data_IF_363558395450
#
_entry.id   IF_363558395450
#
_cell.length_a   1.000
_cell.length_b   1.000
_cell.length_c   1.000
_cell.angle_alpha   90.00
_cell.angle_beta   90.00
_cell.angle_gamma   90.00
#
_symmetry.space_group_name_H-M   'P 1'
#
loop_
_entity.id
_entity.type
_entity.pdbx_description
1 polymer ?
#
# COMPACT_ATOMS: atom_id res chain seq x y z
N UNK A 1 14.88 4.67 20.19
CA UNK A 1 15.54 3.92 19.70
C UNK A 1 15.72 5.12 17.98
N UNK A 2 17.48 5.27 17.77
CA UNK A 2 18.07 6.15 17.16
C UNK A 2 18.96 5.05 16.13
N UNK A 3 17.97 4.78 14.70
CA UNK A 3 18.70 4.14 13.95
C UNK A 3 18.00 3.59 13.04
N UNK A 4 18.46 3.23 11.35
CA UNK A 4 17.67 3.34 10.66
C UNK A 4 16.97 1.80 10.67
N UNK A 5 15.91 1.60 9.37
CA UNK A 5 15.12 0.66 10.15
C UNK A 5 15.45 -0.50 9.10
N UNK A 6 15.63 -1.94 9.45
CA UNK A 6 16.93 -3.16 8.65
C UNK A 6 15.25 -3.87 8.65
N UNK A 7 15.02 -4.56 7.48
CA UNK A 7 14.22 -5.71 7.10
C UNK A 7 14.93 -7.21 8.23
N UNK A 8 13.88 -8.49 8.63
CA UNK A 8 14.47 -9.30 9.11
C UNK A 8 15.69 -10.25 8.51
N UNK A 9 16.35 -11.05 9.35
CA UNK A 9 17.99 -10.93 8.87
C UNK A 9 17.66 -12.05 7.86
N UNK A 10 18.63 -11.50 6.51
CA UNK A 10 18.37 -12.48 5.65
C UNK A 10 17.87 -12.17 4.28
N UNK A 11 16.95 -10.62 4.67
CA UNK A 11 16.65 -10.03 3.62
C UNK A 11 17.90 -8.72 3.43
N UNK A 12 17.57 -8.02 2.42
CA UNK A 12 18.33 -6.68 1.62
C UNK A 12 17.18 -5.95 1.39
N UNK A 13 17.62 -4.40 2.00
CA UNK A 13 16.60 -3.07 1.08
C UNK A 13 17.89 -2.92 -0.35
N UNK A 14 16.52 -3.00 -0.91
CA UNK A 14 17.58 -2.25 -2.13
C UNK A 14 17.10 -0.58 -2.78
N UNK A 15 17.50 0.23 -3.03
CA UNK A 15 17.28 1.39 -3.16
C UNK A 15 16.66 1.61 -4.14
N UNK A 16 15.36 2.21 -4.48
CA UNK A 16 14.66 2.36 -5.75
C UNK A 16 15.32 3.44 -6.81
N UNK A 17 15.97 4.54 -6.23
CA UNK A 17 16.51 5.40 -6.82
C UNK A 17 17.96 5.40 -7.14
N UNK A 18 18.97 5.34 -8.71
CA UNK A 18 20.23 4.95 -8.26
C UNK A 18 20.96 6.40 -7.89
N UNK A 19 20.48 7.26 -8.09
CA UNK A 19 21.03 8.44 -8.19
C UNK A 19 20.23 9.59 -7.07
N UNK A 20 19.85 9.11 -5.65
CA UNK A 20 19.27 9.88 -5.07
C UNK A 20 17.81 9.87 -5.87
N UNK A 21 16.17 9.85 -4.41
CA UNK A 21 15.18 10.51 -5.19
C UNK A 21 15.27 11.87 -5.69
N UNK A 22 14.26 11.94 -6.49
CA UNK A 22 13.76 13.31 -7.59
C UNK A 22 12.98 14.22 -6.38
N UNK A 23 12.95 15.06 -6.72
CA UNK A 23 12.20 16.24 -6.58
C UNK A 23 12.67 16.81 -4.50
N UNK A 24 14.04 16.07 -4.21
CA UNK A 24 14.28 16.33 -3.00
C UNK A 24 15.27 17.78 -2.71
N UNK A 25 14.34 18.84 -2.63
CA UNK A 25 14.63 20.48 -3.05
C UNK A 25 15.63 20.42 -1.17
N UNK A 26 15.34 19.87 -0.71
CA UNK A 26 16.37 19.99 0.88
C UNK A 26 16.64 18.30 1.28
N UNK A 27 17.86 17.93 1.33
CA UNK A 27 18.39 16.79 2.66
C UNK A 27 17.84 17.25 3.55
N UNK A 28 16.76 16.50 4.28
CA UNK A 28 16.25 16.92 5.49
C UNK A 28 17.28 16.54 6.39
N UNK A 29 18.01 17.17 7.21
CA UNK A 29 19.05 16.59 8.10
C UNK A 29 18.54 15.59 8.87
N UNK A 30 17.07 15.39 9.10
CA UNK A 30 16.35 14.86 10.06
C UNK A 30 16.81 12.95 9.41
N UNK A 31 17.62 12.07 10.58
CA UNK A 31 18.08 10.94 10.61
C UNK A 31 16.70 10.08 10.33
N UNK A 32 16.26 8.87 9.75
CA UNK A 32 15.51 8.33 9.74
C UNK A 32 15.64 7.48 11.23
N UNK A 33 13.82 7.55 11.65
CA UNK A 33 14.02 6.86 13.08
C UNK A 33 13.22 5.76 13.43
N UNK A 34 13.36 4.55 14.03
CA UNK A 34 12.54 3.48 14.03
C UNK A 34 12.33 3.69 15.62
N UNK A 35 10.64 3.59 16.09
CA UNK A 35 10.16 3.84 17.59
C UNK A 35 8.81 2.48 17.52
N UNK A 36 8.89 2.74 18.74
CA UNK A 36 7.25 1.92 18.94
C UNK A 36 6.43 2.70 18.72
N UNK A 37 5.13 2.38 18.72
CA UNK A 37 3.49 3.43 18.69
C UNK A 37 2.70 2.33 19.53
N UNK A 38 2.49 2.84 20.53
CA UNK A 38 1.85 2.18 21.21
C UNK A 38 -0.13 2.76 21.58
N UNK A 39 -0.72 2.73 20.73
CA UNK A 39 -2.34 4.03 21.07
C UNK A 39 -2.96 2.83 21.41
N UNK A 40 -3.04 1.86 21.37
CA UNK A 40 -4.17 1.21 22.15
C UNK A 40 -3.44 0.35 23.00
N UNK A 41 -3.62 -0.04 24.65
CA UNK A 41 -2.47 -1.25 25.23
C UNK A 41 -2.88 -1.92 24.93
N UNK A 42 -1.70 -2.97 24.87
CA UNK A 42 -1.50 -4.02 23.88
C UNK A 42 -1.01 -4.20 22.35
N UNK A 43 -1.22 -2.65 21.94
CA UNK A 43 -1.32 -3.06 20.49
C UNK A 43 -0.42 -2.04 19.50
N UNK A 44 0.84 -2.76 20.28
CA UNK A 44 2.27 -1.96 19.88
C UNK A 44 2.43 -2.38 18.48
N UNK A 45 2.98 -1.68 17.70
CA UNK A 45 3.65 -1.52 16.21
C UNK A 45 5.08 -0.84 16.29
N UNK A 46 5.73 -1.18 15.11
CA UNK A 46 6.55 -0.46 15.04
C UNK A 46 6.57 0.76 13.80
N UNK A 47 7.01 1.65 13.93
CA UNK A 47 7.03 2.67 13.38
C UNK A 47 8.51 3.40 12.78
N UNK A 48 8.00 3.81 11.50
CA UNK A 48 9.50 4.38 11.00
C UNK A 48 9.30 5.85 10.47
N UNK A 49 10.33 6.99 10.78
CA UNK A 49 9.65 8.28 10.30
C UNK A 49 11.12 8.50 9.64
N UNK A 50 10.66 9.90 9.27
CA UNK A 50 11.34 10.61 8.39
C UNK A 50 12.95 9.77 7.28
N UNK A 51 12.06 8.76 7.00
CA UNK A 51 12.48 8.00 5.04
C UNK A 51 12.49 8.76 4.44
N UNK A 52 13.77 9.40 3.82
CA UNK A 52 14.45 10.29 2.74
C UNK A 52 15.04 9.10 1.78
N UNK A 53 15.23 8.27 1.97
CA UNK A 53 16.22 7.18 1.11
C UNK A 53 14.90 6.24 1.09
N UNK A 54 14.12 5.76 -0.51
CA UNK A 54 13.51 4.93 -0.35
C UNK A 54 13.47 3.42 -0.75
N UNK A 55 13.19 2.27 -0.25
CA UNK A 55 14.10 1.26 -0.34
C UNK A 55 12.58 0.40 -0.87
N UNK A 56 13.37 -1.11 -1.75
CA UNK A 56 12.53 -2.14 -1.41
C UNK A 56 12.46 -3.44 -0.54
N UNK A 57 12.07 -3.89 0.23
CA UNK A 57 12.38 -5.22 0.56
C UNK A 57 11.87 -6.38 -0.15
N UNK A 58 12.30 -7.46 -0.75
CA UNK A 58 11.46 -8.70 -1.37
C UNK A 58 11.96 -9.87 -0.32
N UNK A 59 10.82 -10.60 -0.74
CA UNK A 59 10.14 -11.67 0.29
C UNK A 59 10.02 -12.66 -0.82
N UNK A 60 11.08 -13.92 -1.00
CA UNK A 60 10.76 -14.54 -2.49
C UNK A 60 9.34 -15.78 -1.38
N UNK A 61 8.70 -16.68 -2.33
CA UNK A 61 7.58 -17.29 -1.81
C UNK A 61 7.94 -18.16 -1.67
N UNK A 62 7.59 -18.85 -0.16
CA UNK A 62 7.26 -19.75 0.86
C UNK A 62 6.72 -20.92 -0.31
N UNK A 63 7.27 -22.06 -0.15
CA UNK A 63 6.82 -23.69 -0.83
C UNK A 63 6.61 -23.48 -2.56
N UNK A 64 6.16 -23.54 -3.09
CA UNK A 64 5.34 -23.69 -4.96
C UNK A 64 5.02 -22.03 -5.04
N UNK A 65 5.98 -21.14 -5.94
CA UNK A 65 5.95 -20.41 -6.70
C UNK A 65 4.61 -20.00 -7.14
N UNK A 66 3.47 -19.19 -7.35
CA UNK A 66 2.81 -18.93 -7.72
C UNK A 66 2.46 -18.16 -9.01
N UNK A 67 3.81 -17.37 -8.97
CA UNK A 67 3.99 -16.04 -9.94
C UNK A 67 3.21 -15.14 -9.93
N UNK A 68 2.61 -14.76 -8.73
CA UNK A 68 2.37 -13.55 -8.57
C UNK A 68 3.03 -12.46 -7.46
N UNK A 69 3.08 -11.63 -7.65
CA UNK A 69 3.61 -10.41 -6.59
C UNK A 69 2.57 -9.22 -6.45
N UNK A 70 2.97 -9.07 -5.19
CA UNK A 70 2.05 -7.85 -4.08
C UNK A 70 3.32 -7.28 -3.53
N UNK A 71 2.84 -5.62 -4.22
CA UNK A 71 3.62 -4.73 -3.41
C UNK A 71 3.04 -4.32 -2.51
N UNK A 72 3.53 -3.98 -1.10
CA UNK A 72 3.02 -3.88 0.19
C UNK A 72 3.37 -2.51 0.39
N UNK A 73 2.18 -1.33 0.97
CA UNK A 73 1.88 0.17 0.83
C UNK A 73 1.74 0.08 2.39
N UNK A 74 2.57 0.12 3.52
CA UNK A 74 2.01 0.37 4.65
C UNK A 74 1.84 1.76 5.13
N UNK A 75 0.33 1.92 5.72
CA UNK A 75 0.11 3.36 6.22
C UNK A 75 1.20 4.07 7.19
N UNK A 76 0.39 4.99 7.54
CA UNK A 76 0.90 5.66 8.78
C UNK A 76 0.75 7.50 8.43
N UNK A 77 -0.48 7.66 7.96
CA UNK A 77 -1.01 8.70 7.76
C UNK A 77 0.17 9.55 6.79
N UNK A 78 0.94 9.50 6.02
CA UNK A 78 2.21 9.83 5.40
C UNK A 78 3.46 10.62 6.14
N UNK A 79 3.32 10.61 7.56
CA UNK A 79 3.92 10.52 8.68
C UNK A 79 5.35 9.91 9.05
N UNK A 80 4.84 8.60 9.11
CA UNK A 80 5.47 7.45 9.45
C UNK A 80 4.84 6.46 8.63
N UNK A 81 5.81 4.98 8.71
CA UNK A 81 5.24 3.51 7.81
C UNK A 81 5.52 2.60 9.06
N UNK A 82 3.81 2.41 9.32
CA UNK A 82 3.92 1.26 10.35
C UNK A 82 4.20 -0.14 9.99
N UNK A 83 5.85 -0.02 9.71
CA UNK A 83 6.70 -1.52 9.30
C UNK A 83 6.28 -2.69 9.60
N UNK A 84 5.71 -3.14 10.67
CA UNK A 84 5.21 -4.00 11.55
C UNK A 84 3.86 -5.07 10.57
N UNK A 85 2.74 -3.87 11.01
CA UNK A 85 1.27 -4.20 11.39
C UNK A 85 0.87 -4.53 10.19
N UNK A 86 1.36 -3.50 9.02
CA UNK A 86 1.45 -2.96 7.87
C UNK A 86 2.35 -3.63 6.56
N UNK A 87 3.65 -4.25 7.33
CA UNK A 87 4.45 -4.37 6.11
C UNK A 87 4.99 -5.59 6.38
N UNK A 88 6.03 -6.29 7.16
CA UNK A 88 6.55 -7.25 7.33
C UNK A 88 5.68 -8.23 8.05
N UNK A 89 4.38 -7.84 8.84
CA UNK A 89 3.45 -9.12 8.64
C UNK A 89 2.70 -9.84 7.75
N UNK A 90 2.52 -9.09 7.20
CA UNK A 90 1.96 -8.78 5.67
C UNK A 90 2.72 -9.76 4.77
N UNK A 91 4.15 -9.30 4.40
CA UNK A 91 5.07 -9.77 3.73
C UNK A 91 5.09 -11.19 4.01
N UNK A 92 5.08 -11.24 5.47
CA UNK A 92 5.10 -13.15 5.66
C UNK A 92 3.58 -13.55 5.32
N UNK A 93 2.46 -13.17 5.23
CA UNK A 93 1.24 -13.84 4.84
C UNK A 93 1.38 -13.62 3.51
N UNK A 94 1.95 -12.83 2.46
CA UNK A 94 1.87 -12.67 1.28
C UNK A 94 3.19 -14.30 0.76
N UNK A 95 4.36 -14.37 1.06
CA UNK A 95 4.97 -15.28 1.10
C UNK A 95 4.50 -16.84 1.39
N UNK A 96 3.73 -16.34 2.60
CA UNK A 96 3.76 -17.74 3.07
C UNK A 96 2.29 -18.50 1.78
N UNK A 97 1.73 -17.33 1.18
CA UNK A 97 1.20 -17.85 -0.11
C UNK A 97 1.60 -18.34 -1.03
N UNK A 98 2.78 -18.57 -1.33
CA UNK A 98 3.31 -18.95 -2.54
C UNK A 98 3.77 -17.99 -3.61
N UNK A 99 3.51 -16.44 -2.89
CA UNK A 99 3.50 -15.29 -3.91
C UNK A 99 4.60 -14.30 -3.55
N UNK A 100 5.07 -13.81 -4.08
CA UNK A 100 6.47 -12.86 -4.32
C UNK A 100 6.02 -11.65 -3.07
N UNK A 101 6.23 -11.12 -1.95
CA UNK A 101 5.45 -9.60 -0.99
C UNK A 101 7.24 -8.81 -1.52
N UNK A 102 7.02 -7.73 -2.02
CA UNK A 102 8.30 -6.51 -2.45
C UNK A 102 7.25 -5.47 -1.12
N UNK A 103 8.20 -5.02 0.11
CA UNK A 103 7.67 -4.25 1.27
C UNK A 103 8.28 -3.10 0.27
N UNK A 104 7.78 -1.78 0.62
CA UNK A 104 8.12 -0.65 -0.20
C UNK A 104 7.73 0.40 1.15
N UNK A 105 9.23 0.93 1.29
CA UNK A 105 9.16 1.96 2.52
C UNK A 105 9.35 3.08 1.74
N UNK A 106 8.43 3.91 1.47
CA UNK A 106 8.33 4.95 0.85
C UNK A 106 8.95 6.16 1.54
N UNK A 107 9.16 7.42 0.87
CA UNK A 107 9.34 8.29 1.21
C UNK A 107 8.49 8.49 2.53
N UNK A 108 8.90 9.61 3.53
CA UNK A 108 8.06 10.28 4.62
C UNK A 108 8.87 10.71 5.36
N UNK A 109 9.53 12.36 4.61
CA UNK A 109 11.19 12.69 5.58
C UNK A 109 10.25 13.89 6.40
N UNK A 110 9.06 14.33 6.54
CA UNK A 110 8.63 15.57 6.90
C UNK A 110 7.11 15.60 6.88
N UNK A 111 6.07 15.44 6.84
CA UNK A 111 4.63 14.85 5.85
C UNK A 111 4.25 16.85 6.50
N UNK A 112 3.24 16.80 5.40
CA UNK A 112 2.63 17.83 5.42
C UNK A 112 1.35 17.63 5.24
N UNK A 113 0.93 16.17 6.00
CA UNK A 113 -0.18 15.85 6.55
C UNK A 113 -0.62 15.93 8.06
N UNK A 114 -1.60 16.30 8.18
CA UNK A 114 -1.96 16.91 9.70
C UNK A 114 -3.42 17.01 10.13
N UNK A 115 -3.98 16.54 10.57
CA UNK A 115 -5.56 16.91 11.06
C UNK A 115 -5.55 18.45 11.23
N UNK A 116 -6.59 18.68 10.56
CA UNK A 116 -7.25 19.82 10.63
C UNK A 116 -8.47 19.91 11.34
N UNK A 117 -8.59 21.25 11.93
CA UNK A 117 -9.59 20.82 12.98
C UNK A 117 -10.97 21.66 12.75
N UNK A 118 -10.61 22.35 11.63
CA UNK A 118 -12.12 23.13 11.15
C UNK A 118 -12.94 22.12 10.66
N UNK A 119 -12.47 21.13 9.63
CA UNK A 119 -13.08 20.39 8.75
C UNK A 119 -13.26 18.96 9.67
N UNK A 120 -12.43 18.80 10.59
CA UNK A 120 -12.50 17.44 11.57
C UNK A 120 -11.55 16.32 10.91
N UNK A 121 -10.81 16.52 9.89
CA UNK A 121 -9.94 15.29 8.43
C UNK A 121 -8.82 15.65 8.42
N UNK A 122 -8.40 14.60 7.88
CA UNK A 122 -6.90 14.24 7.52
C UNK A 122 -6.77 15.24 6.40
N UNK A 123 -5.60 16.26 6.37
CA UNK A 123 -5.55 17.03 5.53
C UNK A 123 -4.44 16.40 4.46
N UNK A 124 -4.83 15.77 3.06
CA UNK A 124 -3.62 14.92 2.27
C UNK A 124 -2.57 15.85 1.60
N UNK A 125 -1.15 15.09 1.77
CA UNK A 125 -0.34 16.23 1.72
C UNK A 125 -0.03 16.39 0.25
N UNK A 126 0.38 17.55 -0.19
CA UNK A 126 0.09 18.15 -1.53
C UNK A 126 1.50 17.55 -2.33
N UNK A 127 2.51 16.96 -1.51
CA UNK A 127 4.21 16.12 -1.99
C UNK A 127 3.61 15.13 -2.87
N UNK A 128 4.22 14.63 -4.05
CA UNK A 128 3.84 13.96 -4.86
C UNK A 128 4.84 12.16 -4.86
N UNK A 129 6.01 12.55 -3.83
CA UNK A 129 7.03 11.62 -3.64
C UNK A 129 6.43 10.06 -3.21
N UNK A 130 5.37 10.25 -2.46
CA UNK A 130 4.87 8.35 -1.92
C UNK A 130 4.18 8.23 -3.43
N UNK A 131 3.92 8.83 -4.07
CA UNK A 131 3.07 8.71 -5.80
C UNK A 131 4.35 8.17 -6.51
N UNK A 132 5.61 8.77 -6.66
CA UNK A 132 6.81 8.65 -7.41
C UNK A 132 7.44 7.31 -7.00
N UNK A 133 7.82 7.11 -5.75
CA UNK A 133 8.21 5.91 -4.58
C UNK A 133 7.20 4.44 -5.61
N UNK A 134 5.94 4.65 -5.28
CA UNK A 134 5.43 3.84 -5.48
C UNK A 134 5.29 3.41 -6.75
N UNK A 135 5.15 4.29 -8.13
CA UNK A 135 5.26 4.21 -9.56
C UNK A 135 6.71 3.15 -10.15
N UNK A 136 7.80 4.09 -9.57
CA UNK A 136 8.74 3.46 -9.37
C UNK A 136 9.38 2.40 -8.98
N UNK A 137 8.66 1.98 -8.09
CA UNK A 137 8.65 -0.09 -6.84
C UNK A 137 8.03 -0.68 -7.81
N UNK A 138 6.90 -0.18 -8.48
CA UNK A 138 6.10 -0.93 -9.60
C UNK A 138 6.79 -1.64 -10.87
N UNK A 139 7.17 -0.75 -11.52
CA UNK A 139 7.65 -0.67 -12.61
C UNK A 139 9.70 -1.41 -12.47
N UNK A 140 10.63 -0.95 -11.44
CA UNK A 140 11.31 -1.91 -11.07
C UNK A 140 10.79 -3.56 -10.64
N UNK A 141 9.87 -3.75 -10.34
CA UNK A 141 9.48 -5.21 -9.84
C UNK A 141 9.00 -5.82 -11.40
N UNK A 142 8.44 -5.11 -12.27
CA UNK A 142 8.04 -5.74 -13.40
C UNK A 142 9.54 -5.89 -14.69
N UNK A 143 9.99 -4.62 -14.01
CA UNK A 143 11.37 -4.89 -15.20
C UNK A 143 12.48 -6.25 -14.14
N UNK A 144 12.16 -6.33 -13.34
CA UNK A 144 13.02 -7.73 -12.30
C UNK A 144 11.99 -8.86 -12.27
N UNK A 145 10.88 -9.10 -13.29
CA UNK A 145 10.12 -10.34 -13.26
C UNK A 145 10.58 -11.30 -13.37
N UNK A 146 11.39 -11.21 -14.37
CA UNK A 146 11.98 -12.54 -14.58
C UNK A 146 12.98 -13.42 -13.61
N UNK A 147 13.71 -12.14 -13.02
CA UNK A 147 15.11 -12.43 -12.21
C UNK A 147 14.42 -13.01 -11.17
N UNK A 148 12.92 -12.29 -10.33
CA UNK A 148 12.39 -13.13 -9.29
C UNK A 148 11.39 -13.96 -9.56
N UNK A 149 11.30 -14.41 -10.78
CA UNK A 149 10.46 -15.61 -10.99
C UNK A 149 8.84 -14.92 -10.79
N UNK A 150 8.82 -13.96 -10.94
CA UNK A 150 6.76 -13.39 -11.28
C UNK A 150 6.01 -13.10 -12.67
N UNK A 151 5.22 -13.59 -12.99
CA UNK A 151 4.78 -12.87 -14.02
C UNK A 151 4.01 -11.34 -13.83
N UNK A 152 5.16 -10.70 -15.02
CA UNK A 152 4.55 -9.43 -15.29
C UNK A 152 3.58 -8.99 -15.38
N UNK A 153 2.96 -9.80 -15.68
CA UNK A 153 0.99 -9.97 -16.01
C UNK A 153 0.42 -9.97 -14.36
N UNK A 154 1.18 -10.27 -13.64
CA UNK A 154 0.32 -10.41 -12.33
C UNK A 154 1.14 -9.69 -10.87
N UNK A 155 1.70 -8.66 -11.02
CA UNK A 155 1.92 -7.85 -10.41
C UNK A 155 0.94 -6.59 -9.52
N UNK A 156 0.45 -6.99 -8.52
CA UNK A 156 -0.47 -6.09 -7.61
C UNK A 156 -0.04 -5.21 -6.49
N UNK A 157 -0.59 -4.59 -5.92
CA UNK A 157 -0.47 -3.18 -5.04
C UNK A 157 -1.76 -3.81 -3.93
N UNK A 158 -1.30 -3.95 -1.98
CA UNK A 158 -1.84 -3.94 -1.46
C UNK A 158 -1.43 -2.68 -0.17
N UNK A 159 -2.39 -2.06 0.37
CA UNK A 159 -2.06 -0.83 0.81
C UNK A 159 -3.28 -0.54 2.02
N UNK A 160 -2.79 0.16 3.06
CA UNK A 160 -3.33 -0.43 4.54
C UNK A 160 -3.34 1.89 4.61
N UNK A 161 -4.43 2.07 4.87
CA UNK A 161 -4.99 3.68 5.60
C UNK A 161 -4.02 4.29 4.45
N UNK A 162 -3.66 5.48 4.87
CA UNK A 162 -2.48 6.65 3.45
C UNK A 162 -1.97 5.43 2.54
N UNK A 163 -1.60 4.34 2.92
CA UNK A 163 -1.40 3.19 1.79
C UNK A 163 -2.17 2.70 1.18
N UNK A 164 -3.24 2.62 1.24
CA UNK A 164 -4.87 2.51 0.59
C UNK A 164 -5.20 3.63 -0.42
N UNK A 165 -4.62 4.36 0.36
CA UNK A 165 -4.93 5.89 -0.67
C UNK A 165 -3.63 5.73 -1.72
N UNK A 166 -2.67 5.57 -1.52
CA UNK A 166 -1.56 5.25 -2.75
C UNK A 166 -1.78 3.92 -3.58
N UNK A 167 -2.70 3.10 -2.80
CA UNK A 167 -3.50 1.86 -3.81
C UNK A 167 -4.33 3.00 -4.79
N UNK A 168 -5.39 3.14 -4.41
CA UNK A 168 -6.20 4.20 -5.25
C UNK A 168 -5.04 5.20 -6.35
N UNK A 169 -4.19 5.98 -5.99
CA UNK A 169 -3.35 6.44 -6.34
C UNK A 169 -2.62 5.87 -8.35
N UNK A 170 -1.79 5.23 -7.30
CA UNK A 170 -1.63 4.10 -8.46
C UNK A 170 -2.10 3.13 -9.13
N UNK A 171 -3.37 2.76 -9.03
CA UNK A 171 -4.72 2.24 -10.05
C UNK A 171 -5.12 3.24 -10.76
N UNK A 172 -4.94 4.56 -10.72
CA UNK A 172 -6.00 5.27 -11.21
C UNK A 172 -4.90 6.44 -12.08
N UNK A 173 -3.77 6.75 -11.83
CA UNK A 173 -2.70 7.86 -12.26
C UNK A 173 -1.50 6.82 -12.88
N UNK A 174 -1.79 6.61 -13.99
CA UNK A 174 -0.69 5.75 -14.94
C UNK A 174 0.38 6.59 -15.48
N UNK A 175 0.16 8.09 -15.69
CA UNK A 175 1.46 8.71 -16.20
C UNK A 175 2.47 9.32 -14.98
N UNK A 176 3.67 8.86 -15.70
CA UNK A 176 4.93 9.18 -14.99
C UNK A 176 4.70 10.25 -14.02
N UNK A 177 4.93 10.55 -12.84
CA UNK A 177 5.08 11.83 -11.85
C UNK A 177 6.40 12.06 -12.03
N UNK A 178 7.71 11.65 -12.56
CA UNK A 178 8.77 12.47 -12.67
C UNK A 178 9.53 11.93 -13.81
N UNK A 179 10.90 12.21 -13.69
CA UNK A 179 11.45 12.02 -14.78
C UNK A 179 12.09 11.23 -14.94
N UNK A 180 12.12 10.00 -16.10
CA UNK A 180 12.75 9.00 -16.76
C UNK A 180 14.39 9.06 -15.99
N UNK A 181 14.43 7.80 -15.29
CA UNK A 181 15.92 7.69 -14.45
C UNK A 181 16.66 6.57 -15.17
N UNK A 182 15.79 5.11 -15.57
CA UNK A 182 16.66 4.03 -16.55
C UNK A 182 15.41 3.39 -17.53
N UNK A 183 15.77 2.39 -18.13
CA UNK A 183 15.04 1.37 -18.67
C UNK A 183 13.73 1.02 -18.23
N UNK A 184 13.19 0.60 -16.68
CA UNK A 184 12.42 0.08 -16.20
C UNK A 184 11.58 1.00 -16.07
N UNK A 185 12.00 2.72 -16.79
CA UNK A 185 10.67 3.41 -16.60
C UNK A 185 9.92 3.40 -17.68
N UNK A 186 10.17 2.90 -18.68
CA UNK A 186 9.59 2.35 -19.93
C UNK A 186 8.31 1.41 -20.07
N UNK A 187 8.54 0.80 -18.66
CA UNK A 187 7.32 -0.09 -18.13
C UNK A 187 6.41 -0.05 -17.84
N UNK A 188 5.00 -0.19 -17.26
CA UNK A 188 3.96 0.23 -16.80
C UNK A 188 4.04 0.37 -15.17
N UNK A 189 3.45 1.48 -15.05
CA UNK A 189 3.68 1.00 -13.20
C UNK A 189 2.21 0.77 -13.16
N UNK A 190 0.91 0.72 -13.89
CA UNK A 190 -0.25 0.42 -13.54
C UNK A 190 -0.03 -1.14 -12.69
N UNK A 191 -0.66 -1.21 -11.61
CA UNK A 191 -0.91 -2.70 -11.16
C UNK A 191 -1.81 -3.16 -11.62
N UNK A 192 -1.41 -5.09 -11.72
CA UNK A 192 -2.68 -5.73 -12.88
C UNK A 192 -3.64 -5.76 -11.49
N UNK A 193 -3.73 -6.20 -10.27
CA UNK A 193 -4.96 -6.04 -9.42
C UNK A 193 -4.56 -4.85 -7.99
N UNK A 194 -5.73 -4.87 -7.24
CA UNK A 194 -5.44 -3.68 -5.97
C UNK A 194 -6.25 -4.21 -4.84
N UNK A 195 -5.68 -3.58 -3.50
CA UNK A 195 -5.99 -4.15 -2.79
C UNK A 195 -6.32 -3.21 -1.70
N UNK A 196 -7.39 -2.23 -1.39
CA UNK A 196 -7.05 -1.31 -0.40
C UNK A 196 -7.93 -1.39 0.81
N UNK A 197 -6.70 -1.08 2.14
CA UNK A 197 -7.86 -1.75 3.56
C UNK A 197 -7.85 -0.67 3.87
N UNK A 198 -8.56 -0.35 4.97
CA UNK A 198 -9.31 1.06 5.29
C UNK A 198 -8.65 2.36 4.65
N UNK A 199 -8.78 2.45 3.43
CA UNK A 199 -8.09 3.39 2.85
C UNK A 199 -8.63 4.52 3.06
N UNK A 200 -7.32 6.06 3.58
CA UNK A 200 -7.85 7.07 3.92
C UNK A 200 -7.98 8.35 2.67
N UNK A 201 -8.21 9.66 2.99
CA UNK A 201 -8.03 10.58 2.14
C UNK A 201 -8.42 10.70 0.74
N UNK A 202 -9.66 9.19 0.28
CA UNK A 202 -10.20 9.23 -1.01
C UNK A 202 -11.96 10.29 -0.24
N UNK A 203 -12.24 10.53 0.46
CA UNK A 203 -13.30 11.39 0.69
C UNK A 203 -13.26 12.96 1.50
N UNK A 204 -13.60 13.09 0.36
CA UNK A 204 -13.43 15.24 0.92
C UNK A 204 -14.79 15.70 1.24
N UNK A 205 -14.10 17.05 1.63
CA UNK A 205 -15.84 17.64 2.05
C UNK A 205 -16.68 17.62 1.36
N UNK A 206 -17.81 17.08 1.64
CA UNK A 206 -19.31 17.39 0.75
C UNK A 206 -19.54 15.95 0.76
N UNK A 207 -18.61 14.74 1.04
CA UNK A 207 -18.93 13.35 0.63
C UNK A 207 -18.56 13.49 -0.56
N UNK A 208 -17.35 13.67 -1.33
CA UNK A 208 -16.92 13.65 -2.60
C UNK A 208 -16.18 12.99 -2.88
N UNK A 209 -15.98 12.00 -3.79
CA UNK A 209 -14.10 11.16 -3.73
C UNK A 209 -13.11 12.69 -4.49
N UNK A 210 -11.91 12.15 -4.22
CA UNK A 210 -10.82 13.06 -4.28
C UNK A 210 -10.72 13.19 -5.97
N UNK A 211 -10.50 14.50 -6.50
CA UNK A 211 -10.88 14.77 -7.71
C UNK A 211 -9.39 14.22 -8.55
N UNK A 212 -8.21 13.91 -7.55
CA UNK A 212 -7.10 13.59 -8.19
C UNK A 212 -7.49 12.16 -8.42
N UNK A 213 -8.06 11.50 -8.30
CA UNK A 213 -8.13 9.54 -8.58
C UNK A 213 -9.86 9.94 -9.38
N UNK A 214 -9.49 9.66 -10.76
CA UNK A 214 -9.91 9.42 -11.89
C UNK A 214 -10.55 7.82 -11.99
N UNK A 215 -11.40 7.10 -11.83
CA UNK A 215 -11.67 5.73 -12.40
C UNK A 215 -11.96 5.80 -13.67
N UNK A 216 -11.20 4.99 -14.46
CA UNK A 216 -11.38 4.52 -15.85
C UNK A 216 -11.70 3.10 -15.68
N UNK A 217 -12.18 3.05 -17.08
CA UNK A 217 -12.19 1.38 -17.03
C UNK A 217 -10.85 0.43 -17.49
N UNK A 218 -9.47 1.31 -17.64
CA UNK A 218 -8.42 1.12 -17.27
C UNK A 218 -8.04 0.93 -15.77
N UNK A 219 -8.72 1.14 -14.93
CA UNK A 219 -8.48 0.48 -13.45
C UNK A 219 -8.42 -0.82 -13.12
N UNK A 220 -7.15 -1.30 -12.56
CA UNK A 220 -7.15 -2.42 -12.25
C UNK A 220 -8.82 -3.23 -11.63
N UNK A 221 -8.76 -4.54 -11.64
CA UNK A 221 -9.53 -4.86 -10.51
C UNK A 221 -8.91 -4.69 -9.20
N UNK A 222 -10.23 -4.50 -8.12
CA UNK A 222 -9.54 -3.33 -6.78
C UNK A 222 -11.47 -4.61 -5.98
N UNK A 223 -9.95 -4.94 -4.79
CA UNK A 223 -11.02 -5.11 -3.83
C UNK A 223 -10.77 -3.97 -2.47
N UNK A 224 -11.55 -3.87 -1.95
CA UNK A 224 -11.77 -2.65 -0.73
C UNK A 224 -12.58 -3.53 0.87
N UNK A 225 -11.63 -3.14 1.63
CA UNK A 225 -12.41 -3.35 2.87
C UNK A 225 -11.98 -2.37 4.44
N UNK A 226 -13.08 -2.31 4.79
CA UNK A 226 -13.17 -1.17 6.04
C UNK A 226 -14.23 -1.98 7.07
N UNK A 227 -13.59 -0.94 8.08
CA UNK A 227 -14.89 -1.14 9.52
C UNK A 227 -15.35 0.06 9.49
N UNK A 228 -16.68 0.16 9.84
CA UNK A 228 -17.78 0.61 9.84
C UNK A 228 -17.60 2.12 10.77
N UNK A 229 -17.28 1.24 12.22
CA UNK A 229 -16.69 1.83 13.01
C UNK A 229 -15.17 2.36 13.53
N UNK A 230 -14.58 2.96 12.14
CA UNK A 230 -13.22 3.22 11.73
C UNK A 230 -13.31 4.90 12.61
N UNK A 231 -12.53 4.69 13.56
CA UNK A 231 -12.51 6.56 14.36
C UNK A 231 -11.37 7.19 13.43
N UNK A 232 -10.71 6.67 12.91
CA UNK A 232 -9.55 7.57 11.91
C UNK A 232 -10.09 7.82 10.37
N UNK A 233 -10.54 7.12 9.50
CA UNK A 233 -10.77 7.46 8.54
C UNK A 233 -12.05 6.67 8.56
N UNK A 234 -13.44 7.54 7.44
CA UNK A 234 -14.45 7.15 7.59
C UNK A 234 -14.62 6.78 6.40
N UNK A 235 -15.98 5.90 6.54
CA UNK A 235 -16.14 4.68 5.42
C UNK A 235 -16.58 4.89 4.62
N UNK A 236 -17.26 6.53 3.74
CA UNK A 236 -16.81 7.29 2.67
C UNK A 236 -16.23 6.84 2.17
N UNK A 237 -14.58 6.97 2.10
CA UNK A 237 -13.45 6.55 1.47
C UNK A 237 -13.96 5.27 0.77
N UNK A 238 -14.30 4.39 1.19
CA UNK A 238 -14.56 2.81 0.53
C UNK A 238 -15.93 2.70 -0.42
N UNK A 239 -16.89 4.27 0.42
CA UNK A 239 -18.40 3.67 0.17
C UNK A 239 -18.35 5.00 -1.40
N UNK A 240 -17.29 6.17 -1.57
CA UNK A 240 -17.42 6.90 -2.65
C UNK A 240 -16.12 5.92 -3.66
N UNK A 241 -15.23 5.25 -3.34
CA UNK A 241 -14.30 5.12 -4.41
C UNK A 241 -15.15 3.52 -5.39
N UNK A 242 -15.53 2.28 -4.55
CA UNK A 242 -16.15 1.33 -4.98
C UNK A 242 -17.54 1.78 -6.05
N UNK A 243 -18.46 2.97 -5.59
CA UNK A 243 -18.89 3.47 -6.52
C UNK A 243 -18.83 4.00 -7.69
N UNK A 244 -17.18 5.05 -7.47
CA UNK A 244 -16.65 5.23 -9.12
C UNK A 244 -15.98 4.06 -9.80
N UNK A 245 -15.26 2.87 -9.29
CA UNK A 245 -15.32 1.74 -9.41
C UNK A 245 -16.54 0.76 -10.39
N UNK A 246 -17.17 0.80 -9.91
CA UNK A 246 -18.81 0.16 -10.78
C UNK A 246 -19.14 1.25 -11.78
N UNK A 247 -19.16 2.72 -11.57
CA UNK A 247 -19.29 3.82 -12.46
C UNK A 247 -18.93 3.32 -13.56
N UNK A 248 -17.18 3.19 -13.48
CA UNK A 248 -16.71 2.81 -14.92
C UNK A 248 -16.70 1.50 -15.12
N UNK A 249 -17.54 0.43 -14.53
CA UNK A 249 -17.29 -0.74 -14.93
C UNK A 249 -16.01 -1.73 -14.77
N UNK A 250 -15.17 -1.39 -13.66
CA UNK A 250 -14.06 -1.56 -12.90
C UNK A 250 -14.57 -3.37 -12.17
N UNK A 251 -14.28 -4.38 -12.31
CA UNK A 251 -14.63 -5.45 -11.26
C UNK A 251 -13.89 -5.46 -9.95
N UNK A 252 -14.71 -5.18 -8.75
CA UNK A 252 -15.02 -4.98 -7.66
C UNK A 252 -15.49 -5.24 -6.41
N UNK A 253 -14.28 -5.72 -5.47
CA UNK A 253 -15.62 -6.73 -4.32
C UNK A 253 -15.16 -5.99 -3.26
N UNK A 254 -16.03 -5.62 -2.37
CA UNK A 254 -15.89 -4.55 -1.04
C UNK A 254 -16.26 -5.69 -0.09
N UNK A 255 -16.15 -5.56 1.15
CA UNK A 255 -16.35 -6.15 2.65
C UNK A 255 -15.97 -4.71 3.45
N UNK A 256 -17.50 -4.17 3.81
CA UNK A 256 -18.13 -3.22 4.95
C UNK A 256 -18.23 -3.97 6.27
N UNK A 257 -17.27 -4.18 7.35
CA UNK A 257 -17.67 -4.86 8.91
C UNK A 257 -18.38 -3.64 9.66
N UNK A 258 -19.14 -4.55 10.82
CA UNK A 258 -19.43 -3.67 11.65
C UNK A 258 -18.74 -2.50 12.64
N UNK A 259 -17.83 -3.52 12.87
CA UNK A 259 -16.52 -3.66 13.97
C UNK A 259 -15.26 -3.98 13.35
N UNK A 260 -14.34 -3.02 14.16
CA UNK A 260 -12.89 -3.52 13.03
C UNK A 260 -11.90 -2.47 13.89
N UNK A 261 -12.25 -0.66 13.62
CA UNK A 261 -11.58 -0.22 14.03
C UNK A 261 -10.47 -0.08 13.30
N UNK A 262 -9.29 1.22 13.44
CA UNK A 262 -8.02 1.36 12.68
C UNK A 262 -6.99 0.27 12.67
N UNK A 263 -6.27 0.68 11.36
CA UNK A 263 -5.16 -0.28 11.51
C UNK A 263 -4.60 -1.96 12.42
N UNK A 264 -5.96 -2.59 12.03
CA UNK A 264 -5.73 -3.79 12.63
C UNK A 264 -4.62 -4.87 11.90
N UNK A 265 -4.52 -4.70 10.58
CA UNK A 265 -3.22 -5.52 10.20
C UNK A 265 -3.84 -6.81 9.76
N UNK A 266 -3.11 -7.76 10.46
CA UNK A 266 -2.89 -9.27 10.55
C UNK A 266 -3.56 -9.36 11.75
N UNK A 267 -3.49 -8.87 12.37
CA UNK A 267 -3.44 -9.17 13.76
C UNK A 267 -4.73 -9.66 14.50
N UNK A 268 -4.64 -10.60 15.11
CA UNK A 268 -6.18 -11.66 15.32
C UNK A 268 -6.94 -10.47 16.78
N UNK A 269 -8.46 -10.10 16.42
CA UNK A 269 -9.08 -9.63 17.12
C UNK A 269 -10.56 -10.63 17.41
N UNK A 270 -11.38 -10.18 18.16
CA UNK A 270 -12.57 -10.84 18.54
C UNK A 270 -13.83 -10.76 17.08
N UNK A 271 -13.57 -9.54 16.57
CA UNK A 271 -14.54 -9.05 14.80
C UNK A 271 -13.85 -9.75 13.83
N UNK A 272 -15.05 -10.21 12.87
CA UNK A 272 -15.48 -10.85 12.10
C UNK A 272 -14.25 -10.23 10.67
N UNK A 273 -13.72 -9.07 10.81
CA UNK A 273 -12.63 -8.53 10.43
C UNK A 273 -11.26 -8.96 10.00
N UNK A 274 -10.86 -9.65 11.48
CA UNK A 274 -10.07 -10.56 11.34
C UNK A 274 -9.93 -11.57 10.18
N UNK A 275 -11.11 -12.11 9.97
CA UNK A 275 -10.66 -13.02 8.21
C UNK A 275 -10.58 -12.34 7.43
N UNK A 276 -10.42 -11.30 6.80
CA UNK A 276 -9.88 -10.39 5.50
C UNK A 276 -8.48 -10.76 5.00
N UNK A 277 -7.62 -11.47 5.46
CA UNK A 277 -6.72 -12.29 3.97
C UNK A 277 -7.61 -13.33 3.51
N UNK A 278 -8.09 -14.18 3.99
CA UNK A 278 -8.95 -15.58 3.18
C UNK A 278 -9.81 -14.65 2.30
N UNK A 279 -10.94 -13.64 2.40
CA UNK A 279 -11.37 -13.21 1.65
C UNK A 279 -10.44 -12.75 0.29
N UNK A 280 -9.20 -11.67 0.58
CA UNK A 280 -8.32 -11.52 -0.40
C UNK A 280 -8.15 -12.54 -0.65
N UNK A 281 -7.97 -13.72 -0.67
CA UNK A 281 -7.31 -15.29 -1.19
C UNK A 281 -8.52 -15.58 -2.02
N UNK A 282 -9.22 -15.49 -1.35
CA UNK A 282 -10.61 -15.78 -2.69
C UNK A 282 -10.90 -15.62 -3.92
N UNK A 283 -10.92 -13.80 -3.34
CA UNK A 283 -11.12 -12.57 -4.68
C UNK A 283 -9.71 -13.31 -5.61
N UNK A 284 -8.84 -13.20 -5.28
CA UNK A 284 -7.12 -13.40 -6.17
C UNK A 284 -7.40 -14.78 -7.03
N UNK A 285 -8.27 -15.37 -6.39
CA UNK A 285 -8.86 -16.69 -7.18
C UNK A 285 -10.00 -16.26 -8.36
N UNK A 286 -10.79 -16.01 -7.82
CA UNK A 286 -11.69 -15.46 -8.74
C UNK A 286 -11.05 -14.28 -9.65
N UNK A 287 -10.63 -13.83 -9.54
CA UNK A 287 -10.10 -12.97 -10.75
C UNK A 287 -9.11 -13.72 -11.75
N UNK A 288 -8.37 -14.75 -11.54
CA UNK A 288 -7.39 -15.83 -11.93
C UNK A 288 -6.17 -15.38 -11.30
N UNK A 289 -5.99 -14.72 -10.61
CA UNK A 289 -4.30 -14.28 -10.49
C UNK A 289 -3.85 -15.28 -9.29
N UNK A 290 -4.32 -16.02 -8.13
CA UNK A 290 -4.02 -17.61 -7.76
C UNK A 290 -4.54 -18.33 -8.70
N UNK A 291 -4.30 -19.64 -8.33
CA UNK A 291 -4.98 -20.93 -8.68
C UNK A 291 -5.86 -21.86 -8.09
N UNK A 292 -7.03 -22.13 -8.26
CA UNK A 292 -8.21 -22.29 -7.27
C UNK A 292 -7.71 -23.64 -6.46
N UNK A 293 -7.85 -23.52 -4.79
CA UNK A 293 -7.51 -24.55 -3.80
C UNK A 293 -7.90 -25.53 -4.27
N UNK A 294 -6.70 -26.42 -4.56
CA UNK A 294 -6.64 -28.34 -4.66
C UNK A 294 -7.67 -28.46 -3.46
N UNK A 295 -8.52 -29.11 -3.35
CA UNK A 295 -9.66 -29.79 -2.52
C UNK A 295 -8.61 -31.12 -2.20
#
# INVERSE_FOLDING_TARGET
>A
MSGRWEPPSGLMQVPIWPNGAPDMTERSPAVEQVFGVEKTPGHRYTAVANVTTPTITVYAPKGRNTGVSMLVFPGGGFQILAMDIEGTEVCDWISAKGMTCVLLKYRVPKSNHYWDKDCKCHITPTVAWTLQDAQRAIRLVRAKAKEWQIDSHKIGVIGFSAGGYLVAQTSNIFGATYERVDEADELSSRPDFAVALYPGHLCRAGDTLDTSIQVTPQTPPTFVLQAWDDPVDKVCNSTLYIRALAAAGVPAEVHLFLKGGHAFGLRPSAHPVSSWPALVENWLIEINMLPPLTR
#
